data_IF_186941582981
#
_entry.id   IF_186941582981
#
_cell.length_a   1.000
_cell.length_b   1.000
_cell.length_c   1.000
_cell.angle_alpha   90.00
_cell.angle_beta   90.00
_cell.angle_gamma   90.00
#
_symmetry.space_group_name_H-M   'P 1'
#
loop_
_entity.id
_entity.type
_entity.pdbx_description
1 polymer ?
#
# COMPACT_ATOMS: atom_id res chain seq x y z
N UNK A 1 12.94 2.99 -11.13
CA UNK A 1 11.18 2.11 -10.86
C UNK A 1 11.01 1.49 -11.44
N UNK A 2 11.05 0.40 -10.93
CA UNK A 2 10.15 -0.79 -11.15
C UNK A 2 8.62 -0.78 -11.08
N UNK A 3 7.97 -0.91 -12.25
CA UNK A 3 6.27 -0.91 -12.75
C UNK A 3 5.94 -2.65 -12.18
N UNK A 4 5.24 -2.55 -11.13
CA UNK A 4 4.36 -3.86 -11.09
C UNK A 4 2.59 -3.76 -11.87
N UNK A 5 3.01 -4.89 -12.20
CA UNK A 5 1.54 -5.59 -13.23
C UNK A 5 0.97 -6.46 -12.99
N UNK A 6 -0.19 -6.29 -12.63
CA UNK A 6 -0.73 -7.47 -11.84
C UNK A 6 -1.18 -7.72 -10.27
N UNK A 7 -1.83 -8.70 -9.64
CA UNK A 7 -1.79 -8.12 -8.10
C UNK A 7 -0.79 -9.43 -7.77
N UNK A 8 -0.30 -10.27 -8.43
CA UNK A 8 0.68 -11.05 -7.78
C UNK A 8 2.29 -10.40 -7.81
N UNK A 9 2.38 -9.33 -8.83
CA UNK A 9 3.72 -8.84 -8.51
C UNK A 9 3.94 -7.66 -7.29
N UNK A 10 2.56 -7.19 -7.02
CA UNK A 10 2.01 -6.32 -6.06
C UNK A 10 2.27 -6.73 -5.04
N UNK A 11 1.87 -7.62 -4.65
CA UNK A 11 1.34 -8.83 -3.30
C UNK A 11 2.75 -9.52 -2.97
N UNK A 12 4.16 -9.84 -4.11
CA UNK A 12 5.29 -10.20 -3.94
C UNK A 12 6.03 -9.31 -3.79
N UNK A 13 5.46 -7.86 -4.25
CA UNK A 13 6.41 -6.66 -3.85
C UNK A 13 6.49 -6.56 -2.25
N UNK A 14 5.40 -6.62 -1.82
CA UNK A 14 4.76 -5.78 -0.78
C UNK A 14 4.44 -6.57 -0.08
N UNK A 15 4.65 -7.80 0.27
CA UNK A 15 5.24 -8.89 0.85
C UNK A 15 3.46 -9.47 1.55
N UNK A 16 2.76 -8.93 0.99
CA UNK A 16 1.12 -9.56 2.12
C UNK A 16 -0.19 -10.08 0.78
N UNK A 17 -0.98 -10.58 1.64
CA UNK A 17 -2.08 -11.51 0.90
C UNK A 17 -2.71 -10.55 -0.19
N UNK A 18 -3.32 -11.00 -1.30
CA UNK A 18 -4.25 -10.13 -1.99
C UNK A 18 -5.21 -9.63 -1.32
N UNK A 19 -6.30 -10.64 -0.64
CA UNK A 19 -7.40 -10.02 -0.01
C UNK A 19 -6.98 -8.89 0.92
N UNK A 20 -5.94 -8.45 1.55
CA UNK A 20 -5.19 -7.70 2.64
C UNK A 20 -4.97 -6.51 1.59
N UNK A 21 -3.83 -6.72 0.42
CA UNK A 21 -3.77 -5.08 -0.30
C UNK A 21 -4.93 -4.53 -1.14
N UNK A 22 -5.97 -5.81 -1.40
CA UNK A 22 -6.97 -5.38 -1.76
C UNK A 22 -8.26 -4.40 -1.25
N UNK A 23 -8.11 -4.97 0.59
CA UNK A 23 -8.75 -3.82 1.53
C UNK A 23 -7.66 -2.51 1.88
N UNK A 24 -6.33 -2.52 1.86
CA UNK A 24 -5.52 -1.61 1.93
C UNK A 24 -5.89 -0.67 0.57
N UNK A 25 -5.98 -1.16 -0.58
CA UNK A 25 -6.69 -0.02 -1.26
C UNK A 25 -7.95 0.28 -1.47
N UNK A 26 -8.90 -0.04 -0.91
CA UNK A 26 -9.95 0.29 -0.82
C UNK A 26 -10.07 0.93 0.57
N UNK A 27 -9.38 1.09 1.45
CA UNK A 27 -9.76 1.18 3.12
C UNK A 27 -9.24 2.37 3.53
N UNK A 28 -7.11 2.39 2.96
CA UNK A 28 -6.48 2.94 3.25
C UNK A 28 -5.71 3.85 2.67
N UNK A 29 -6.26 3.55 0.92
CA UNK A 29 -5.72 4.62 -0.01
C UNK A 29 -4.18 3.91 -0.71
N UNK A 30 -4.11 2.52 -0.71
CA UNK A 30 -2.59 1.85 -0.76
C UNK A 30 -2.22 2.47 -2.53
N UNK A 31 -0.96 2.71 -3.03
CA UNK A 31 -1.00 3.23 -4.37
C UNK A 31 -1.55 2.13 -5.36
N UNK A 32 -2.18 1.56 -6.09
CA UNK A 32 -2.70 0.72 -6.76
C UNK A 32 -4.19 1.23 -7.34
N UNK A 33 -3.59 0.75 -8.57
CA UNK A 33 -5.48 1.12 -10.03
C UNK A 33 -5.25 0.04 -10.38
N UNK A 34 -6.62 -0.27 -10.49
CA UNK A 34 -7.38 -0.89 -11.83
C UNK A 34 -7.71 -0.30 -12.68
N UNK A 35 -6.64 -0.64 -13.79
CA UNK A 35 -6.89 -0.03 -15.53
C UNK A 35 -7.71 -0.72 -16.37
N UNK A 36 -8.57 0.25 -17.20
CA UNK A 36 -9.31 -0.37 -18.15
C UNK A 36 -8.56 -1.79 -18.99
N UNK A 37 -9.04 -3.18 -18.84
CA UNK A 37 -8.95 -4.19 -19.33
C UNK A 37 -8.66 -5.04 -17.85
N UNK A 38 -8.60 -4.58 -16.74
CA UNK A 38 -8.80 -5.52 -15.44
C UNK A 38 -7.57 -5.63 -14.72
N UNK A 39 -6.43 -5.24 -15.14
CA UNK A 39 -5.20 -5.66 -14.58
C UNK A 39 -4.86 -4.21 -13.56
N UNK A 40 -4.63 -4.91 -12.67
CA UNK A 40 -4.08 -4.01 -11.82
C UNK A 40 -2.80 -3.37 -11.88
N UNK A 41 -2.36 -2.24 -11.49
CA UNK A 41 -0.80 -1.35 -11.86
C UNK A 41 -0.39 -0.59 -10.16
N UNK A 42 1.19 -1.10 -10.59
CA UNK A 42 1.43 -0.22 -9.19
C UNK A 42 2.76 0.42 -9.50
N UNK A 43 3.91 0.77 -8.61
CA UNK A 43 4.90 1.16 -8.66
C UNK A 43 5.36 0.95 -7.48
N UNK A 44 6.88 0.33 -7.61
CA UNK A 44 7.47 0.30 -5.87
C UNK A 44 8.11 1.33 -5.20
N UNK A 45 8.21 2.61 -6.04
CA UNK A 45 8.81 4.05 -5.36
C UNK A 45 6.93 4.63 -4.43
N UNK A 46 5.85 4.34 -5.07
CA UNK A 46 4.88 4.97 -4.80
C UNK A 46 4.46 3.94 -3.30
N UNK A 47 4.67 2.56 -3.58
CA UNK A 47 4.31 1.72 -2.50
C UNK A 47 5.38 1.50 -1.21
N UNK A 48 6.89 1.88 -1.68
CA UNK A 48 7.64 2.72 -0.27
C UNK A 48 7.49 3.94 0.52
N UNK A 49 7.22 4.72 -0.64
CA UNK A 49 6.60 6.09 -0.07
C UNK A 49 5.22 5.75 0.84
N UNK A 50 4.47 5.38 0.35
CA UNK A 50 3.06 5.37 0.84
C UNK A 50 3.37 4.29 2.54
N UNK A 51 3.99 3.32 2.68
CA UNK A 51 4.35 2.71 3.59
C UNK A 51 5.25 3.46 4.56
N UNK A 52 5.96 3.77 4.38
CA UNK A 52 6.91 5.44 5.23
C UNK A 52 5.80 6.12 5.87
N UNK A 53 5.14 6.65 4.85
CA UNK A 53 4.46 7.71 5.42
C UNK A 53 3.43 6.89 6.23
N UNK A 54 2.81 5.49 5.96
CA UNK A 54 2.03 4.91 7.45
C UNK A 54 2.47 4.50 8.47
N UNK A 55 3.87 4.40 8.55
CA UNK A 55 4.69 4.08 9.68
C UNK A 55 4.97 5.13 10.74
N UNK A 56 5.19 6.47 9.52
CA UNK A 56 5.28 8.04 10.52
C UNK A 56 4.40 8.44 11.38
N UNK A 57 2.79 8.33 10.41
CA UNK A 57 1.50 8.47 11.21
C UNK A 57 1.69 7.82 12.37
N UNK A 58 1.27 6.19 12.25
CA UNK A 58 0.87 5.42 13.38
C UNK A 58 2.08 5.60 14.57
N UNK A 59 3.25 5.79 13.89
CA UNK A 59 4.18 6.30 15.65
C UNK A 59 3.93 7.96 15.72
N UNK A 60 2.96 8.81 15.06
CA UNK A 60 2.50 9.85 15.77
C UNK A 60 1.27 9.83 16.86
N UNK A 61 0.50 9.08 15.72
CA UNK A 61 -1.01 9.09 16.87
C UNK A 61 -0.33 7.97 18.17
N UNK A 62 0.50 6.56 17.87
CA UNK A 62 0.70 6.15 19.41
C UNK A 62 1.34 7.28 20.32
N UNK A 63 1.73 8.15 20.03
CA UNK A 63 3.06 9.34 21.34
C UNK A 63 1.71 10.04 21.49
N UNK A 64 0.39 10.49 20.78
CA UNK A 64 -0.64 11.37 21.59
C UNK A 64 -1.74 10.48 22.57
N UNK A 65 -1.80 9.24 22.26
CA UNK A 65 -2.04 8.17 22.99
C UNK A 65 -1.28 8.07 24.21
N UNK A 66 0.29 8.16 24.61
CA UNK A 66 0.63 8.02 25.76
C UNK A 66 0.98 9.60 26.22
N UNK A 67 0.25 10.42 26.42
CA UNK A 67 0.28 11.48 27.07
C UNK A 67 -0.94 12.35 28.01
N UNK A 68 -2.35 11.11 27.51
CA UNK A 68 -3.53 11.40 28.09
C UNK A 68 -3.58 10.16 29.64
#
# INVERSE_FOLDING_TARGET
MSKLSGMNQITAYYGFSEPIVLTLIRTKGFPAVKLSGGMWQSDTVLIDKWRRQKILNELQENKEESHV
#
